data_IF_105262308530
#
_entry.id   IF_105262308530
#
_cell.length_a   1.000
_cell.length_b   1.000
_cell.length_c   1.000
_cell.angle_alpha   90.00
_cell.angle_beta   90.00
_cell.angle_gamma   90.00
#
_symmetry.space_group_name_H-M   'P 1'
#
loop_
_entity.id
_entity.type
_entity.pdbx_description
1 polymer ?
#
# COMPACT_ATOMS: atom_id res chain seq x y z
N UNK A 1 2.65 15.18 8.08
CA UNK A 1 3.25 14.88 6.82
C UNK A 1 2.44 14.84 5.37
N UNK A 2 3.05 15.35 4.42
CA UNK A 2 2.09 15.26 3.16
C UNK A 2 2.38 13.44 3.18
N UNK A 3 1.63 12.95 1.73
CA UNK A 3 1.72 11.76 1.33
C UNK A 3 1.76 12.10 -0.33
N UNK A 4 2.56 11.19 -0.30
CA UNK A 4 2.67 11.35 -2.02
C UNK A 4 2.53 9.85 -2.77
N UNK A 5 1.93 9.49 -4.22
CA UNK A 5 2.38 8.58 -5.05
C UNK A 5 2.90 8.54 -6.29
N UNK A 6 3.96 7.75 -6.83
CA UNK A 6 4.37 8.23 -7.96
C UNK A 6 3.15 7.69 -9.10
N UNK A 7 3.09 8.87 -10.35
CA UNK A 7 2.14 8.19 -11.22
C UNK A 7 2.61 7.23 -11.63
N UNK A 8 3.63 6.56 -12.09
CA UNK A 8 4.43 5.29 -12.55
C UNK A 8 3.95 3.97 -12.01
N UNK A 9 3.18 4.17 -10.70
CA UNK A 9 2.55 3.03 -9.54
C UNK A 9 1.43 2.73 -10.01
N UNK A 10 0.62 3.80 -10.96
CA UNK A 10 -0.49 3.62 -10.94
C UNK A 10 -0.81 3.24 -12.90
N UNK A 11 -1.78 2.27 -13.01
CA UNK A 11 -1.98 2.16 -14.50
C UNK A 11 -3.39 3.01 -15.00
N UNK A 12 -3.30 3.00 -16.66
CA UNK A 12 -3.95 3.90 -17.10
C UNK A 12 -3.49 5.27 -17.59
N UNK A 13 -4.70 5.68 -17.62
CA UNK A 13 -4.27 6.94 -18.71
C UNK A 13 -3.93 8.05 -17.56
N UNK A 14 -3.01 9.19 -17.43
CA UNK A 14 -3.55 10.47 -16.57
C UNK A 14 -4.26 10.91 -15.94
N UNK A 15 -5.68 11.01 -16.35
CA UNK A 15 -6.51 11.62 -15.78
C UNK A 15 -7.28 10.51 -14.88
N UNK A 16 -6.89 9.54 -15.42
CA UNK A 16 -7.52 8.05 -14.59
C UNK A 16 -6.92 7.81 -13.17
N UNK A 17 -5.62 7.83 -13.38
CA UNK A 17 -4.71 8.07 -11.98
C UNK A 17 -4.74 9.31 -11.11
N UNK A 18 -4.69 10.20 -11.54
CA UNK A 18 -5.20 11.82 -10.81
C UNK A 18 -6.60 11.15 -10.18
N UNK A 19 -7.23 10.87 -10.77
CA UNK A 19 -8.93 10.92 -9.72
C UNK A 19 -8.65 9.74 -8.76
N UNK A 20 -8.10 8.50 -9.51
CA UNK A 20 -7.87 7.50 -8.37
C UNK A 20 -6.96 7.92 -7.22
N UNK A 21 -5.70 8.74 -7.30
CA UNK A 21 -5.24 9.08 -6.53
C UNK A 21 -5.39 10.26 -5.26
N UNK A 22 -6.24 10.62 -5.76
CA UNK A 22 -7.27 11.93 -4.78
C UNK A 22 -8.75 11.43 -4.22
N UNK A 23 -8.86 10.42 -5.06
CA UNK A 23 -9.95 9.48 -4.05
C UNK A 23 -9.94 8.56 -3.25
N UNK A 24 -8.64 8.26 -2.97
CA UNK A 24 -7.45 8.10 -1.83
C UNK A 24 -7.19 8.51 -1.03
N UNK A 25 -7.11 9.60 -1.20
CA UNK A 25 -6.50 10.85 -0.23
C UNK A 25 -5.32 11.29 0.01
N UNK A 26 -4.46 10.61 -1.23
CA UNK A 26 -3.54 11.45 -1.42
C UNK A 26 -3.00 13.28 -1.37
N UNK A 27 -2.26 13.24 -0.96
CA UNK A 27 -1.95 15.28 -1.10
C UNK A 27 -1.36 15.28 -2.11
N UNK A 28 -0.67 14.27 -3.14
CA UNK A 28 0.24 15.06 -3.85
C UNK A 28 0.73 14.00 -5.07
N UNK A 29 1.29 14.35 -5.84
CA UNK A 29 2.04 12.80 -7.23
C UNK A 29 3.32 13.47 -7.22
N UNK A 30 3.87 12.14 -7.83
CA UNK A 30 5.44 12.77 -8.61
C UNK A 30 5.14 12.01 -9.93
N UNK A 31 5.40 13.08 -10.55
CA UNK A 31 5.00 13.19 -12.21
C UNK A 31 6.18 12.53 -12.89
N UNK A 32 6.35 10.99 -13.32
CA UNK A 32 7.12 10.59 -13.98
C UNK A 32 6.78 11.01 -15.59
N UNK A 33 8.09 11.31 -15.90
CA UNK A 33 8.20 11.85 -17.45
C UNK A 33 7.71 11.19 -18.81
N UNK A 34 7.80 9.87 -18.19
CA UNK A 34 6.66 9.00 -19.07
C UNK A 34 5.40 9.32 -19.64
N UNK A 35 4.52 9.46 -18.47
CA UNK A 35 3.11 9.59 -18.31
C UNK A 35 3.30 11.38 -19.04
N UNK A 36 4.24 11.91 -19.12
CA UNK A 36 4.17 13.34 -19.91
C UNK A 36 4.46 13.70 -21.50
N UNK A 37 5.15 12.08 -21.70
CA UNK A 37 5.14 12.02 -23.08
C UNK A 37 3.89 11.11 -23.92
N UNK A 38 3.31 10.57 -23.16
CA UNK A 38 1.92 9.90 -23.80
C UNK A 38 0.88 10.82 -23.58
N UNK A 39 0.85 11.97 -23.19
CA UNK A 39 -0.51 12.43 -23.24
C UNK A 39 -0.43 13.70 -23.88
N UNK A 40 -1.58 14.22 -24.50
CA UNK A 40 -1.06 15.64 -25.98
C UNK A 40 -1.47 16.68 -25.49
N UNK A 41 -1.01 17.22 -24.41
CA UNK A 41 -0.94 18.44 -23.64
C UNK A 41 0.26 18.75 -22.83
N UNK A 42 0.05 19.93 -22.97
CA UNK A 42 1.60 20.61 -22.72
C UNK A 42 2.08 21.14 -20.94
N UNK A 43 3.07 21.02 -20.38
CA UNK A 43 3.32 20.62 -19.30
C UNK A 43 2.55 21.52 -17.78
N UNK A 44 2.14 22.94 -18.91
CA UNK A 44 1.13 23.66 -17.94
C UNK A 44 -0.08 23.27 -18.14
N UNK A 45 -0.71 22.49 -18.69
CA UNK A 45 -2.01 21.83 -18.40
C UNK A 45 -2.24 21.16 -17.83
N UNK A 46 -0.79 19.86 -17.79
CA UNK A 46 -0.95 19.03 -16.78
C UNK A 46 -0.74 19.24 -15.20
N UNK A 47 0.19 20.80 -14.88
CA UNK A 47 -0.17 20.93 -13.98
C UNK A 47 -1.45 21.76 -13.47
N UNK A 48 -2.00 22.26 -14.21
CA UNK A 48 -3.28 22.69 -14.11
C UNK A 48 -4.19 21.09 -13.92
N UNK A 49 -4.02 20.37 -14.32
CA UNK A 49 -4.65 18.74 -14.25
C UNK A 49 -4.69 18.51 -12.90
N UNK A 50 -3.50 18.55 -12.20
CA UNK A 50 -3.00 17.91 -11.15
C UNK A 50 -4.00 18.89 -9.86
N UNK A 51 -3.60 19.99 -9.89
CA UNK A 51 -4.34 21.15 -9.17
C UNK A 51 -5.96 21.13 -8.99
N UNK A 52 -6.18 20.44 -10.29
CA UNK A 52 -8.15 20.60 -10.31
C UNK A 52 -8.29 19.50 -9.57
N UNK A 53 -7.47 18.38 -9.62
CA UNK A 53 -7.59 17.06 -8.27
C UNK A 53 -7.72 17.22 -6.74
N UNK A 54 -7.37 18.47 -6.90
CA UNK A 54 -7.21 19.17 -5.28
C UNK A 54 -5.74 18.87 -4.58
N UNK A 55 -4.34 18.27 -5.76
CA UNK A 55 -3.05 17.49 -5.51
C UNK A 55 -1.77 18.59 -5.95
N UNK A 56 -1.10 18.41 -5.27
CA UNK A 56 0.33 18.79 -5.17
C UNK A 56 0.94 18.48 -6.57
N UNK A 57 2.16 18.45 -7.21
CA UNK A 57 3.23 18.00 -7.62
C UNK A 57 4.63 18.00 -7.12
N UNK A 58 4.64 16.72 -6.08
CA UNK A 58 5.63 16.85 -5.52
C UNK A 58 6.64 16.84 -5.33
N UNK A 59 7.15 15.91 -7.09
CA UNK A 59 8.16 15.90 -7.36
C UNK A 59 8.34 15.91 -9.09
N UNK A 60 9.33 15.98 -9.81
CA UNK A 60 9.52 15.76 -10.76
C UNK A 60 10.59 14.65 -11.42
N UNK A 61 10.06 13.52 -11.76
CA UNK A 61 11.23 12.50 -12.16
C UNK A 61 10.92 11.57 -13.52
N UNK A 62 12.04 10.65 -13.59
CA UNK A 62 13.47 10.81 -13.64
C UNK A 62 14.21 11.77 -13.77
N UNK A 63 15.05 12.29 -13.60
CA UNK A 63 16.53 13.09 -14.37
C UNK A 63 17.70 11.96 -14.76
N UNK A 64 18.05 11.49 -15.68
CA UNK A 64 18.83 10.32 -15.66
C UNK A 64 20.31 11.11 -15.98
N UNK A 65 21.62 10.51 -15.67
CA UNK A 65 22.83 10.38 -16.45
C UNK A 65 23.16 11.55 -16.67
N UNK A 66 23.24 12.24 -15.13
CA UNK A 66 24.56 13.79 -14.78
C UNK A 66 25.61 13.86 -14.77
N UNK A 67 25.80 13.16 -13.39
CA UNK A 67 27.10 13.61 -12.56
C UNK A 67 28.15 13.02 -13.09
N UNK A 68 29.11 13.15 -13.08
CA UNK A 68 30.86 12.73 -13.50
C UNK A 68 31.08 12.10 -14.70
N UNK A 69 30.20 13.00 -15.77
CA UNK A 69 30.32 12.79 -17.41
C UNK A 69 31.94 13.56 -17.98
N UNK A 70 32.37 13.15 -18.89
CA UNK A 70 33.39 13.62 -19.44
C UNK A 70 32.44 15.22 -20.12
N UNK A 71 33.60 15.77 -20.77
CA UNK A 71 33.47 16.85 -21.78
C UNK A 71 33.50 15.89 -23.10
N UNK A 72 32.74 16.50 -24.24
CA UNK A 72 31.58 17.17 -23.71
C UNK A 72 30.20 17.07 -23.23
N UNK A 73 29.95 15.31 -23.01
CA UNK A 73 28.78 14.83 -22.63
C UNK A 73 28.01 15.51 -20.94
N UNK A 74 29.11 16.30 -20.09
CA UNK A 74 28.93 17.10 -19.04
C UNK A 74 27.69 18.26 -19.69
N UNK A 75 28.81 18.98 -20.35
CA UNK A 75 27.84 20.31 -20.88
C UNK A 75 26.73 20.00 -21.48
N UNK A 76 26.22 19.13 -22.23
CA UNK A 76 25.04 18.18 -22.69
C UNK A 76 24.04 18.38 -21.80
N UNK A 77 24.86 17.78 -20.39
CA UNK A 77 23.89 17.51 -19.27
C UNK A 77 23.73 18.13 -18.28
N UNK A 78 24.18 19.21 -18.07
CA UNK A 78 23.77 20.72 -17.75
C UNK A 78 22.75 21.33 -18.44
N UNK A 79 22.42 21.33 -19.78
CA UNK A 79 21.80 22.05 -21.23
C UNK A 79 20.64 21.48 -21.22
N UNK A 80 20.53 19.95 -20.95
CA UNK A 80 19.25 19.06 -20.84
C UNK A 80 18.52 19.34 -19.58
N UNK A 81 19.50 19.65 -17.67
CA UNK A 81 18.90 20.42 -17.14
C UNK A 81 18.00 21.41 -16.77
N UNK A 82 18.76 22.34 -17.61
CA UNK A 82 17.90 23.38 -17.68
C UNK A 82 16.84 23.36 -18.33
N UNK A 83 16.65 22.77 -19.55
CA UNK A 83 15.14 22.36 -20.54
C UNK A 83 13.90 21.79 -19.30
N UNK A 84 14.77 20.68 -17.95
CA UNK A 84 13.53 20.16 -17.02
C UNK A 84 13.70 21.12 -16.34
N UNK A 85 14.20 22.47 -15.90
CA UNK A 85 13.82 23.30 -15.04
C UNK A 85 12.41 24.06 -15.47
N UNK A 86 12.87 24.47 -17.31
CA UNK A 86 12.01 25.29 -17.62
C UNK A 86 10.74 24.53 -17.66
N UNK A 87 10.20 22.86 -17.69
CA UNK A 87 9.50 22.02 -17.58
C UNK A 87 8.92 22.36 -15.99
N UNK A 88 9.16 22.18 -15.24
CA UNK A 88 8.70 22.30 -14.02
C UNK A 88 8.37 23.28 -13.53
N UNK A 89 8.84 24.71 -14.06
CA UNK A 89 8.20 25.80 -13.95
C UNK A 89 6.74 25.71 -14.32
N UNK A 90 6.93 25.28 -15.28
CA UNK A 90 5.41 25.04 -15.97
C UNK A 90 4.27 24.44 -15.39
N UNK A 91 4.46 23.05 -15.27
CA UNK A 91 4.26 22.07 -14.08
C UNK A 91 4.00 22.61 -12.60
N UNK A 92 4.81 23.91 -12.50
CA UNK A 92 4.38 24.06 -10.57
C UNK A 92 5.02 23.51 -10.03
N UNK A 93 6.17 22.77 -9.92
CA UNK A 93 6.66 21.66 -9.12
C UNK A 93 8.49 22.72 -9.10
N UNK A 94 8.97 22.39 -7.60
CA UNK A 94 10.09 22.86 -7.39
C UNK A 94 10.92 21.82 -7.40
N UNK A 95 11.03 20.43 -7.40
CA UNK A 95 11.88 20.05 -6.43
C UNK A 95 12.12 18.40 -8.06
N UNK A 96 12.97 18.43 -8.61
CA UNK A 96 13.89 17.45 -9.48
C UNK A 96 14.21 16.31 -8.73
N UNK A 97 14.23 14.80 -9.13
CA UNK A 97 15.00 13.71 -8.72
C UNK A 97 15.96 14.21 -9.79
N UNK A 98 17.23 13.82 -9.55
CA UNK A 98 18.38 13.10 -10.34
C UNK A 98 18.90 11.61 -9.55
N UNK A 99 18.47 10.43 -10.46
CA UNK A 99 19.19 8.91 -10.42
C UNK A 99 20.40 8.76 -10.37
N UNK A 100 21.40 8.25 -9.42
CA UNK A 100 22.74 8.44 -9.73
C UNK A 100 22.91 7.40 -11.09
N UNK A 101 24.22 8.13 -11.99
CA UNK A 101 24.32 7.36 -13.34
C UNK A 101 24.67 6.39 -13.26
N UNK A 102 23.72 5.91 -14.88
CA UNK A 102 24.20 4.37 -15.10
C UNK A 102 24.96 4.59 -16.61
N UNK A 103 25.50 5.59 -16.75
CA UNK A 103 26.26 6.07 -18.48
C UNK A 103 27.22 5.45 -18.38
N UNK A 104 27.90 4.34 -19.60
CA UNK A 104 29.20 3.60 -19.97
C UNK A 104 30.24 5.15 -19.32
N UNK A 105 29.83 6.02 -20.27
CA UNK A 105 31.30 7.14 -19.82
C UNK A 105 31.37 7.76 -18.82
N UNK A 106 30.45 7.92 -17.36
CA UNK A 106 30.89 8.15 -15.85
C UNK A 106 32.09 7.72 -15.45
N UNK A 107 33.00 8.59 -14.69
CA UNK A 107 34.07 8.82 -14.67
C UNK A 107 33.83 8.05 -12.98
N UNK A 108 32.86 8.37 -12.70
CA UNK A 108 33.28 8.33 -10.79
C UNK A 108 33.58 9.18 -10.30
N UNK A 109 33.89 8.75 -8.82
CA UNK A 109 34.44 9.71 -7.73
C UNK A 109 33.82 10.34 -7.02
N UNK A 110 33.52 10.82 -5.76
CA UNK A 110 32.67 11.48 -4.92
C UNK A 110 32.88 13.11 -5.25
N UNK A 111 34.12 13.29 -4.93
CA UNK A 111 34.55 14.88 -5.10
C UNK A 111 34.01 15.57 -6.33
N UNK A 112 34.03 15.01 -7.65
CA UNK A 112 33.71 14.98 -8.86
C UNK A 112 32.29 15.10 -9.19
N UNK A 113 31.50 14.49 -8.65
CA UNK A 113 29.81 13.96 -8.65
C UNK A 113 29.41 15.43 -7.29
N UNK A 114 30.13 15.78 -6.56
CA UNK A 114 29.68 16.98 -5.65
C UNK A 114 29.77 18.35 -6.26
N UNK A 115 31.15 18.27 -7.01
CA UNK A 115 31.33 19.69 -7.28
C UNK A 115 30.52 19.55 -8.61
N UNK A 116 29.42 18.90 -9.63
CA UNK A 116 28.85 18.76 -10.89
C UNK A 116 27.39 18.77 -10.39
N UNK A 117 27.17 18.11 -8.48
CA UNK A 117 25.56 19.02 -7.99
C UNK A 117 25.76 19.86 -7.56
N UNK A 118 27.23 20.35 -6.74
CA UNK A 118 26.88 21.84 -6.26
C UNK A 118 27.08 22.79 -7.73
N UNK A 119 27.54 22.97 -8.50
CA UNK A 119 27.09 23.70 -9.77
C UNK A 119 26.06 23.71 -10.52
N UNK A 120 24.91 22.11 -10.15
CA UNK A 120 24.09 22.64 -10.78
C UNK A 120 22.72 23.13 -9.69
N UNK A 121 23.21 23.28 -8.69
CA UNK A 121 22.46 23.82 -7.28
C UNK A 121 22.59 25.13 -7.64
N UNK A 122 23.27 25.91 -8.20
CA UNK A 122 24.00 27.13 -8.38
C UNK A 122 22.61 27.82 -9.40
N UNK A 123 22.63 26.72 -10.80
CA UNK A 123 21.65 27.17 -11.81
C UNK A 123 20.15 26.55 -11.17
N UNK A 124 19.96 25.96 -10.28
CA UNK A 124 18.24 25.41 -9.96
C UNK A 124 17.95 26.59 -8.83
N UNK A 125 19.23 27.33 -8.03
CA UNK A 125 19.03 28.47 -7.30
C UNK A 125 18.46 29.50 -7.57
N UNK A 126 18.83 29.76 -9.33
CA UNK A 126 18.56 31.25 -9.71
C UNK A 126 17.28 30.87 -10.57
N UNK A 127 17.23 29.28 -10.58
CA UNK A 127 15.17 29.26 -10.84
C UNK A 127 14.41 29.27 -9.87
N UNK A 128 15.12 29.16 -8.21
CA UNK A 128 14.05 28.75 -7.47
C UNK A 128 13.77 27.36 -7.37
N UNK A 129 14.42 26.40 -7.64
CA UNK A 129 14.28 25.18 -8.01
C UNK A 129 14.97 24.06 -6.78
N UNK A 130 14.99 23.26 -6.31
CA UNK A 130 15.60 21.98 -6.04
C UNK A 130 15.64 20.86 -6.74
N UNK A 131 17.02 20.34 -6.40
CA UNK A 131 17.22 19.06 -6.60
C UNK A 131 17.74 17.86 -5.96
N UNK A 132 17.47 17.06 -5.88
CA UNK A 132 17.35 15.54 -5.38
C UNK A 132 18.43 14.53 -5.58
N UNK A 133 19.35 14.01 -5.23
CA UNK A 133 20.15 13.06 -5.40
C UNK A 133 19.92 11.52 -4.83
N UNK A 134 19.41 10.85 -5.60
CA UNK A 134 18.94 9.79 -5.62
C UNK A 134 20.35 8.15 -6.27
N UNK A 135 20.23 7.71 -5.30
CA UNK A 135 21.41 6.36 -5.15
C UNK A 135 20.33 5.20 -5.86
N UNK A 136 20.66 4.61 -7.25
CA UNK A 136 20.06 3.76 -7.80
C UNK A 136 21.14 2.47 -7.13
N UNK A 137 19.95 1.41 -7.21
CA UNK A 137 20.85 -0.20 -6.73
C UNK A 137 22.26 -0.23 -7.56
N UNK A 138 21.74 0.00 -8.85
CA UNK A 138 22.29 -0.81 -9.95
C UNK A 138 23.06 0.72 -10.50
N UNK A 139 23.42 1.87 -10.18
CA UNK A 139 24.39 2.93 -10.33
C UNK A 139 25.81 2.25 -10.19
N UNK A 140 26.28 3.02 -11.37
CA UNK A 140 27.55 2.45 -12.02
C UNK A 140 28.95 2.82 -11.00
N UNK A 141 28.66 3.89 -10.52
CA UNK A 141 29.89 4.50 -9.41
C UNK A 141 29.34 4.76 -8.03
N UNK A 142 27.99 5.08 -7.67
CA UNK A 142 27.29 5.10 -6.71
C UNK A 142 26.05 4.29 -6.80
N UNK A 143 25.61 3.44 -6.01
CA UNK A 143 24.76 2.54 -5.35
C UNK A 143 24.56 1.81 -4.22
N UNK A 144 24.74 3.35 -3.19
CA UNK A 144 24.73 3.20 -2.12
C UNK A 144 24.15 4.33 -1.17
N UNK A 145 23.22 4.54 -0.52
CA UNK A 145 23.09 5.59 0.23
C UNK A 145 23.66 6.43 1.00
N UNK A 146 24.93 5.81 1.35
CA UNK A 146 25.92 6.39 2.10
C UNK A 146 26.93 7.72 1.26
N UNK A 147 27.13 6.92 -0.03
CA UNK A 147 27.68 7.76 -1.03
C UNK A 147 26.57 8.87 -1.55
N UNK A 148 25.86 8.49 -1.97
CA UNK A 148 25.08 9.94 -2.34
C UNK A 148 24.87 10.83 -1.62
N UNK A 149 24.75 10.50 0.23
CA UNK A 149 25.15 11.54 1.23
C UNK A 149 26.40 11.99 1.33
N UNK A 150 27.63 11.32 1.14
CA UNK A 150 28.67 12.30 1.15
C UNK A 150 28.63 13.04 -0.16
N UNK A 151 28.53 12.69 -1.30
CA UNK A 151 28.32 13.81 -2.34
C UNK A 151 27.36 14.38 -2.11
N UNK A 152 26.15 14.74 -1.52
CA UNK A 152 25.18 15.87 -0.91
C UNK A 152 25.80 16.57 0.04
N UNK A 153 26.97 15.95 0.85
CA UNK A 153 26.90 16.52 2.05
C UNK A 153 28.29 17.61 1.98
N UNK A 154 29.78 16.82 0.33
CA UNK A 154 30.42 17.86 0.18
C UNK A 154 29.95 18.55 -1.15
N UNK A 155 28.75 18.32 -1.91
CA UNK A 155 28.04 19.58 -2.91
C UNK A 155 27.71 20.85 -1.82
N UNK A 156 27.98 20.82 -0.58
CA UNK A 156 27.16 21.78 0.28
C UNK A 156 26.70 22.39 -0.02
N UNK A 157 25.29 22.40 -0.99
CA UNK A 157 24.82 23.93 -1.91
C UNK A 157 22.81 23.42 -1.34
N UNK A 158 22.27 24.65 -1.03
CA UNK A 158 20.85 24.73 -0.55
C UNK A 158 20.05 24.15 -1.44
N UNK A 159 19.95 24.38 -2.55
CA UNK A 159 19.33 23.58 -3.88
C UNK A 159 19.80 21.81 -3.60
N UNK A 160 20.76 21.62 -3.16
CA UNK A 160 20.72 20.07 -3.40
C UNK A 160 20.44 19.25 -2.34
N UNK A 161 19.82 18.19 -2.23
CA UNK A 161 19.49 17.23 -1.17
C UNK A 161 19.60 16.00 -1.63
N UNK A 162 19.04 14.63 -0.78
CA UNK A 162 19.24 13.38 -1.08
C UNK A 162 17.57 12.99 -1.07
N UNK A 163 17.72 12.54 -1.78
CA UNK A 163 15.85 11.31 -2.00
C UNK A 163 16.87 10.01 -1.78
N UNK A 164 16.13 9.22 -0.93
CA UNK A 164 16.26 8.12 -0.11
C UNK A 164 14.99 6.97 -0.26
N UNK A 165 14.76 5.99 -1.11
CA UNK A 165 14.37 5.09 -1.47
C UNK A 165 14.54 3.63 -0.82
N UNK A 166 13.49 3.43 -0.08
CA UNK A 166 13.65 2.02 0.68
C UNK A 166 14.23 1.06 -0.17
N UNK A 167 13.67 0.27 -1.43
CA UNK A 167 13.89 -0.42 -2.58
C UNK A 167 15.67 -0.50 -2.44
N UNK A 168 15.99 0.75 -2.90
CA UNK A 168 17.53 0.90 -3.48
C UNK A 168 18.37 0.55 -2.06
N UNK A 169 18.09 0.73 -0.82
CA UNK A 169 18.62 0.73 0.13
C UNK A 169 18.56 -0.66 0.41
N UNK A 170 17.27 -1.29 0.80
CA UNK A 170 17.15 -2.47 1.14
C UNK A 170 17.45 -3.85 0.66
N UNK A 171 17.32 -3.59 -0.85
CA UNK A 171 17.72 -4.37 -1.84
C UNK A 171 18.65 -4.49 -2.13
N UNK A 172 19.43 -3.91 -1.75
CA UNK A 172 21.52 -4.20 -1.88
C UNK A 172 21.86 -4.95 -0.32
N UNK A 173 20.47 -4.85 0.64
CA UNK A 173 21.22 -5.28 2.35
C UNK A 173 21.76 -4.35 2.51
N UNK A 174 22.00 -2.93 2.69
CA UNK A 174 22.55 -1.97 3.63
C UNK A 174 21.61 -1.63 4.40
N UNK A 175 21.92 -1.57 5.69
CA UNK A 175 21.27 -1.01 6.66
C UNK A 175 20.76 0.22 6.62
N UNK A 176 19.79 0.39 6.85
CA UNK A 176 18.94 1.63 7.61
C UNK A 176 19.58 2.68 8.35
N UNK A 177 20.08 1.82 9.25
CA UNK A 177 20.45 2.71 10.32
C UNK A 177 21.88 4.01 10.09
N UNK A 178 22.44 4.14 9.12
CA UNK A 178 22.89 5.01 8.50
C UNK A 178 22.70 6.34 7.77
N UNK A 179 21.00 6.05 7.53
CA UNK A 179 19.99 6.87 7.47
C UNK A 179 19.98 7.97 8.86
N UNK A 180 19.63 7.76 9.74
CA UNK A 180 19.40 8.15 10.86
C UNK A 180 20.46 9.32 11.20
N UNK A 181 21.65 9.32 10.84
CA UNK A 181 22.66 10.23 10.98
C UNK A 181 22.91 11.42 9.92
N UNK A 182 22.03 11.11 9.04
CA UNK A 182 21.59 12.32 7.97
C UNK A 182 20.59 13.48 8.71
N UNK A 183 21.21 14.64 8.08
CA UNK A 183 20.37 15.90 8.88
C UNK A 183 18.89 15.52 8.12
N UNK A 184 17.97 16.18 8.87
CA UNK A 184 16.59 15.83 8.13
C UNK A 184 15.96 16.80 7.11
N UNK A 185 16.45 18.08 7.07
CA UNK A 185 16.65 19.16 6.17
C UNK A 185 17.84 19.27 4.76
N UNK A 186 18.40 17.99 5.33
CA UNK A 186 19.13 17.56 4.05
C UNK A 186 18.30 16.53 3.27
N UNK A 187 16.99 15.73 3.63
CA UNK A 187 16.30 14.54 3.14
C UNK A 187 15.28 15.37 2.24
N UNK A 188 15.22 15.40 0.89
CA UNK A 188 14.15 16.40 0.40
C UNK A 188 13.29 15.31 -0.27
N UNK A 189 13.29 14.24 -0.16
CA UNK A 189 12.17 12.96 -0.65
C UNK A 189 12.37 11.87 -0.07
N UNK A 190 11.26 11.48 0.12
CA UNK A 190 11.29 9.68 0.70
C UNK A 190 10.38 8.83 -0.31
N UNK A 191 11.23 7.94 -0.94
CA UNK A 191 10.04 6.45 -1.80
C UNK A 191 10.35 5.29 -0.76
N UNK A 192 9.19 4.74 -0.71
CA UNK A 192 8.63 3.75 -0.32
C UNK A 192 8.12 2.69 -1.15
N UNK A 193 9.07 1.80 -1.18
CA UNK A 193 8.90 0.21 -2.03
C UNK A 193 9.06 -0.88 -0.93
N UNK A 194 8.51 -1.77 -0.62
CA UNK A 194 8.51 -3.08 -0.75
C UNK A 194 9.07 -4.02 -1.76
N UNK A 195 9.20 -5.34 -1.70
CA UNK A 195 9.29 -6.17 -2.62
C UNK A 195 9.51 -7.96 -1.79
N UNK A 196 9.36 -8.94 -2.42
CA UNK A 196 9.51 -10.34 -2.10
C UNK A 196 10.83 -10.34 -1.99
N UNK A 197 11.06 -10.82 -1.13
CA UNK A 197 12.87 -11.43 -0.93
C UNK A 197 12.99 -12.71 -2.25
N UNK A 198 13.16 -12.08 -3.36
CA UNK A 198 13.63 -13.47 -4.47
C UNK A 198 14.76 -12.73 -5.10
N UNK A 199 16.00 -13.86 -5.02
CA UNK A 199 16.98 -13.64 -5.66
C UNK A 199 17.32 -13.23 -7.33
N UNK A 200 17.14 -12.13 -7.71
CA UNK A 200 17.58 -11.68 -8.92
C UNK A 200 18.01 -10.80 -9.13
N UNK A 201 18.44 -10.01 -10.53
CA UNK A 201 19.11 -8.95 -11.08
C UNK A 201 18.16 -7.56 -10.11
N UNK A 202 19.20 -7.02 -9.29
CA UNK A 202 18.40 -5.73 -8.72
C UNK A 202 17.66 -5.07 -9.69
N UNK A 203 17.95 -4.42 -11.25
CA UNK A 203 16.80 -3.75 -12.21
C UNK A 203 15.93 -4.63 -12.59
N UNK A 204 16.46 -5.71 -12.65
CA UNK A 204 14.95 -6.70 -12.81
C UNK A 204 14.13 -6.39 -11.90
N UNK A 205 14.47 -6.77 -10.50
CA UNK A 205 13.78 -6.96 -9.04
C UNK A 205 12.82 -5.93 -9.16
N UNK A 206 13.86 -4.69 -9.35
CA UNK A 206 13.34 -2.97 -9.01
C UNK A 206 11.70 -2.48 -10.24
N UNK A 207 12.03 -3.16 -11.22
CA UNK A 207 11.15 -2.65 -12.22
C UNK A 207 9.96 -3.78 -12.84
N UNK A 208 9.71 -5.23 -11.78
CA UNK A 208 8.75 -5.94 -12.07
C UNK A 208 7.99 -6.39 -11.01
N UNK A 209 8.64 -6.24 -9.48
CA UNK A 209 8.20 -6.50 -8.43
C UNK A 209 8.16 -5.81 -6.93
N UNK A 210 8.33 -4.76 -7.49
CA UNK A 210 8.34 -3.65 -5.88
C UNK A 210 7.01 -3.75 -5.91
N UNK A 211 6.26 -3.92 -4.35
CA UNK A 211 5.17 -3.82 -3.97
C UNK A 211 4.67 -2.80 -2.62
N UNK A 212 3.27 -2.57 -2.21
CA UNK A 212 3.20 -1.49 -1.49
C UNK A 212 3.93 -1.82 0.17
N UNK A 213 4.12 -0.88 0.82
CA UNK A 213 4.56 -1.45 2.19
C UNK A 213 3.89 -2.63 2.76
N UNK A 214 4.52 -3.14 3.72
CA UNK A 214 3.73 -4.40 4.28
C UNK A 214 3.17 -5.70 3.04
N UNK A 215 3.57 -5.66 2.30
CA UNK A 215 3.58 -6.89 0.92
C UNK A 215 4.15 -7.31 0.60
N UNK A 216 5.87 -6.97 0.95
CA UNK A 216 6.73 -7.59 0.28
C UNK A 216 7.38 -8.57 1.66
N UNK A 217 8.76 -8.55 1.94
CA UNK A 217 9.82 -9.20 2.87
C UNK A 217 10.70 -7.73 3.24
N UNK A 218 10.87 -6.83 2.70
CA UNK A 218 12.09 -6.17 3.11
C UNK A 218 11.31 -5.50 4.70
N UNK A 219 12.60 -4.93 5.09
CA UNK A 219 12.24 -4.12 6.03
C UNK A 219 11.80 -2.55 5.95
N UNK A 220 11.28 -2.51 5.33
CA UNK A 220 10.54 -1.30 5.46
C UNK A 220 10.08 -0.46 6.56
N UNK A 221 9.27 -0.83 7.37
CA UNK A 221 9.42 -0.38 8.67
C UNK A 221 10.86 0.21 9.34
N UNK A 222 11.71 -0.85 9.35
CA UNK A 222 13.02 -0.33 10.03
C UNK A 222 13.92 1.20 9.44
N UNK A 223 13.55 1.07 7.89
CA UNK A 223 14.30 2.05 7.28
C UNK A 223 13.18 3.13 7.42
N UNK A 224 11.90 3.32 7.33
CA UNK A 224 11.01 4.65 7.90
C UNK A 224 11.40 5.29 9.55
N UNK A 225 11.43 4.23 10.33
CA UNK A 225 12.10 4.53 11.52
C UNK A 225 13.20 5.21 11.46
N UNK A 226 14.84 4.69 10.65
CA UNK A 226 15.53 5.74 10.53
C UNK A 226 15.23 7.02 9.89
N UNK A 227 14.22 6.71 8.77
CA UNK A 227 14.16 8.19 8.42
C UNK A 227 13.31 9.27 9.67
N UNK A 228 12.53 8.60 10.21
CA UNK A 228 11.86 9.59 11.14
C UNK A 228 12.65 9.94 12.33
N UNK A 229 13.43 8.89 12.61
CA UNK A 229 14.99 9.55 13.35
C UNK A 229 15.62 11.16 13.38
N UNK A 230 15.32 11.14 12.14
CA UNK A 230 16.10 12.01 11.62
C UNK A 230 15.49 13.78 11.95
N UNK A 231 14.22 13.44 12.15
CA UNK A 231 13.19 14.39 12.15
C UNK A 231 13.09 15.28 10.66
N UNK A 232 12.93 14.49 9.89
CA UNK A 232 12.20 14.62 8.35
C UNK A 232 10.92 14.82 8.50
N UNK A 233 10.55 15.81 7.99
CA UNK A 233 8.93 16.38 8.11
C UNK A 233 8.59 16.60 6.58
N UNK A 234 9.38 16.49 5.47
CA UNK A 234 8.93 16.00 4.13
C UNK A 234 7.93 15.45 3.71
N UNK A 235 7.90 15.34 2.85
CA UNK A 235 6.85 14.31 1.86
C UNK A 235 7.32 12.74 2.26
N UNK A 236 6.36 11.55 2.16
CA UNK A 236 6.33 10.30 2.19
C UNK A 236 5.55 9.65 0.47
N UNK A 237 6.35 9.15 -0.04
CA UNK A 237 5.67 8.75 -0.97
C UNK A 237 6.02 7.75 -1.46
N UNK A 238 5.01 6.61 -2.33
CA UNK A 238 5.39 5.59 -3.08
C UNK A 238 5.66 5.28 -4.54
N UNK A 239 7.05 4.82 -4.56
CA UNK A 239 7.31 4.49 -6.01
C UNK A 239 7.30 3.08 -6.19
N UNK A 240 6.23 2.62 -7.12
CA UNK A 240 6.46 1.14 -7.45
C UNK A 240 5.98 0.69 -8.84
N UNK A 241 7.09 0.13 -9.00
CA UNK A 241 7.00 -0.77 -10.64
C UNK A 241 6.48 -1.91 -10.09
N UNK A 242 5.18 -2.61 -10.41
CA UNK A 242 4.95 -3.47 -10.86
C UNK A 242 4.00 -3.88 -11.57
N UNK A 243 4.33 -5.21 -12.50
CA UNK A 243 3.55 -5.60 -13.64
C UNK A 243 2.18 -5.88 -13.36
N UNK A 244 2.01 -6.42 -12.14
CA UNK A 244 0.51 -7.10 -11.97
C UNK A 244 -0.17 -5.86 -11.34
N UNK A 245 0.14 -4.47 -10.88
CA UNK A 245 -0.64 -3.52 -11.01
C UNK A 245 -0.73 -2.24 -12.12
N UNK A 246 0.10 -3.18 -12.86
CA UNK A 246 -0.52 -2.48 -14.56
C UNK A 246 -1.62 -2.80 -15.41
N UNK A 247 -1.97 -4.25 -14.80
CA UNK A 247 -3.39 -4.68 -15.20
C UNK A 247 -4.21 -4.48 -14.46
N UNK A 248 -4.19 -3.83 -12.78
CA UNK A 248 -4.94 -3.71 -11.88
C UNK A 248 -6.06 -2.28 -11.68
N UNK A 249 -7.02 -2.41 -11.08
CA UNK A 249 -7.62 -1.39 -11.20
C UNK A 249 -6.81 0.17 -10.65
N UNK A 250 -6.57 1.17 -11.05
CA UNK A 250 -6.30 2.43 -10.73
C UNK A 250 -6.37 2.88 -8.92
N UNK A 251 -8.20 2.63 -9.19
CA UNK A 251 -8.90 2.93 -7.72
C UNK A 251 -8.21 2.42 -6.42
N UNK A 252 -8.44 1.22 -6.76
CA UNK A 252 -8.19 -0.44 -5.65
C UNK A 252 -6.15 -0.19 -5.34
N UNK A 253 -5.41 -0.16 -6.84
CA UNK A 253 -3.92 0.12 -5.94
C UNK A 253 -3.78 1.92 -5.55
N UNK A 254 -4.05 2.64 -5.47
CA UNK A 254 -4.28 4.14 -4.72
C UNK A 254 -4.88 3.66 -3.26
N UNK A 255 -6.13 3.18 -2.99
CA UNK A 255 -6.45 2.87 -1.71
C UNK A 255 -5.68 2.01 -1.35
N UNK A 256 -5.13 0.64 -1.60
CA UNK A 256 -4.33 -0.29 -1.11
C UNK A 256 -3.04 1.10 -0.65
N UNK A 257 -2.37 1.73 -1.79
CA UNK A 257 -1.39 2.42 -1.52
C UNK A 257 -1.29 3.44 -0.02
N UNK A 258 -2.46 4.14 -0.24
CA UNK A 258 -2.87 4.91 0.95
C UNK A 258 -2.85 3.72 2.45
N UNK A 259 -3.38 3.01 2.36
CA UNK A 259 -3.76 2.34 3.20
C UNK A 259 -2.24 1.66 3.96
N UNK A 260 -1.43 1.16 2.94
CA UNK A 260 -0.20 0.56 3.13
C UNK A 260 0.72 1.88 4.48
N UNK A 261 0.75 3.45 3.56
CA UNK A 261 1.40 4.57 4.62
C UNK A 261 0.48 4.56 5.83
N UNK A 262 -0.76 4.39 5.66
CA UNK A 262 -1.04 4.66 6.96
C UNK A 262 -0.80 3.28 8.19
N UNK A 263 -0.76 2.06 7.86
CA UNK A 263 -0.07 1.09 8.25
C UNK A 263 0.97 1.25 8.68
N UNK A 264 2.30 1.32 7.86
CA UNK A 264 3.62 1.62 7.88
C UNK A 264 3.74 2.52 9.46
N UNK A 265 3.43 3.88 8.55
CA UNK A 265 3.06 5.03 10.27
C UNK A 265 2.85 4.70 11.31
N UNK A 266 1.91 4.32 11.36
CA UNK A 266 1.14 3.83 12.60
C UNK A 266 2.31 2.63 13.53
N UNK A 267 2.88 1.74 12.69
CA UNK A 267 3.70 1.19 13.39
C UNK A 267 5.19 1.48 14.06
N UNK A 268 5.27 2.61 13.05
CA UNK A 268 6.70 3.59 13.48
C UNK A 268 6.27 4.47 14.69
N UNK A 269 5.12 4.78 14.70
CA UNK A 269 4.79 5.66 15.66
C UNK A 269 4.68 5.02 17.13
N UNK A 270 4.20 3.38 16.71
CA UNK A 270 4.26 2.96 18.08
C UNK A 270 5.69 2.77 18.55
N UNK A 271 6.72 2.55 18.05
CA UNK A 271 7.94 2.15 18.40
C UNK A 271 8.85 4.12 18.57
N UNK A 272 8.94 4.28 17.43
CA UNK A 272 9.85 5.92 18.11
C UNK A 272 9.36 6.60 18.48
N UNK A 273 9.94 7.10 19.53
CA UNK A 273 9.79 7.77 20.57
C UNK A 273 9.00 9.64 19.79
N UNK A 274 10.38 9.90 18.94
CA UNK A 274 9.56 10.91 17.99
C UNK A 274 10.26 11.33 17.00
N UNK A 275 9.70 12.25 15.99
CA UNK A 275 8.66 12.60 15.73
C UNK A 275 7.71 11.34 15.58
N UNK A 276 6.62 11.86 15.66
CA UNK A 276 5.38 11.40 15.07
C UNK A 276 4.59 11.49 14.17
N UNK A 277 4.67 10.92 13.34
CA UNK A 277 4.02 11.22 12.40
C UNK A 277 2.64 11.16 12.32
N UNK A 278 2.03 11.85 11.13
CA UNK A 278 0.54 12.64 11.39
C UNK A 278 -0.09 11.11 10.79
N UNK A 279 -0.97 10.45 11.55
CA UNK A 279 -1.68 9.47 10.73
C UNK A 279 -2.62 9.47 11.58
N UNK A 280 -3.89 8.90 11.70
CA UNK A 280 -5.39 8.84 12.65
C UNK A 280 -5.07 7.90 13.76
N UNK A 281 -4.98 8.01 14.73
CA UNK A 281 -5.16 7.28 15.71
C UNK A 281 -5.84 6.12 15.52
N UNK A 282 -5.84 4.85 15.90
CA UNK A 282 -6.01 3.50 15.37
C UNK A 282 -6.03 2.61 16.50
N UNK A 283 -6.80 1.96 17.00
CA UNK A 283 -6.61 0.72 18.15
C UNK A 283 -5.01 -0.41 17.54
N UNK A 284 -4.48 -0.88 18.07
CA UNK A 284 -3.58 -1.80 18.18
C UNK A 284 -4.27 -3.13 16.79
N UNK A 285 -3.52 -3.79 15.96
CA UNK A 285 -4.03 -4.69 15.07
C UNK A 285 -4.48 -5.85 16.44
N UNK A 286 -5.77 -6.17 16.22
CA UNK A 286 -6.40 -7.30 16.71
C UNK A 286 -5.85 -8.53 16.58
N UNK A 287 -6.03 -9.50 17.52
CA UNK A 287 -5.41 -11.25 17.60
C UNK A 287 -6.66 -11.65 17.41
N UNK A 288 -6.63 -12.65 16.08
CA UNK A 288 -7.88 -13.27 15.90
C UNK A 288 -7.46 -14.81 16.76
N UNK A 289 -8.87 -14.81 17.45
CA UNK A 289 -9.22 -16.16 18.63
C UNK A 289 -9.32 -17.12 17.33
N UNK A 290 -9.66 -17.51 16.57
CA UNK A 290 -10.21 -18.14 15.62
C UNK A 290 -11.50 -17.97 14.79
N UNK A 291 -11.68 -19.11 13.59
CA UNK A 291 -12.80 -18.64 12.84
C UNK A 291 -14.11 -18.98 13.63
N UNK A 292 -15.34 -18.08 13.35
CA UNK A 292 -16.49 -18.30 14.08
C UNK A 292 -17.10 -19.27 13.81
N UNK A 293 -17.40 -18.59 12.30
CA UNK A 293 -18.06 -19.39 11.15
C UNK A 293 -17.61 -19.36 9.84
N UNK A 294 -17.91 -20.36 8.81
CA UNK A 294 -17.99 -20.14 7.02
C UNK A 294 -18.94 -20.10 6.44
N UNK A 295 -19.55 -19.09 5.63
CA UNK A 295 -20.96 -19.17 5.52
C UNK A 295 -20.83 -19.20 4.00
N UNK A 296 -21.44 -19.88 3.56
CA UNK A 296 -22.29 -20.68 1.62
C UNK A 296 -23.07 -19.73 1.09
N UNK A 297 -22.77 -19.05 0.31
CA UNK A 297 -24.53 -18.79 -0.79
C UNK A 297 -24.42 -19.96 -1.35
N UNK A 298 -25.78 -20.17 -1.67
CA UNK A 298 -26.26 -21.71 -2.34
C UNK A 298 -27.35 -21.23 -2.64
N UNK A 299 -27.70 -22.19 -4.02
CA UNK A 299 -29.49 -22.71 -3.91
C UNK A 299 -29.84 -23.58 -3.23
N UNK A 300 -30.94 -24.04 -3.29
CA UNK A 300 -31.39 -25.26 -2.54
C UNK A 300 -31.35 -26.52 -3.24
N UNK A 301 -31.02 -26.61 -4.56
CA UNK A 301 -30.18 -27.76 -4.78
C UNK A 301 -28.77 -27.88 -4.70
N UNK A 302 -27.78 -26.68 -4.66
CA UNK A 302 -26.51 -26.97 -3.94
C UNK A 302 -26.64 -26.95 -2.88
N UNK A 303 -27.08 -26.42 -2.04
CA UNK A 303 -27.37 -26.61 -0.04
C UNK A 303 -27.35 -27.91 0.36
N UNK A 304 -28.48 -28.67 -0.96
CA UNK A 304 -28.46 -30.33 -0.41
C UNK A 304 -27.93 -31.03 -0.21
N UNK A 305 -26.85 -30.67 -1.61
CA UNK A 305 -25.54 -31.66 -2.23
C UNK A 305 -24.15 -30.81 -0.98
N UNK A 306 -24.06 -30.06 -0.49
CA UNK A 306 -23.57 -29.19 0.78
C UNK A 306 -23.38 -30.00 1.56
N UNK A 307 -24.75 -30.00 2.29
CA UNK A 307 -25.02 -30.65 3.44
C UNK A 307 -24.74 -32.28 3.29
N UNK A 308 -25.46 -32.76 1.91
CA UNK A 308 -24.67 -34.27 1.89
C UNK A 308 -23.63 -34.40 1.87
N UNK A 309 -22.40 -33.83 1.95
CA UNK A 309 -20.78 -33.38 1.88
C UNK A 309 -20.64 -33.26 3.22
N UNK A 310 -21.15 -32.28 4.11
CA UNK A 310 -20.81 -31.97 5.46
C UNK A 310 -21.38 -33.44 6.09
N UNK A 311 -22.83 -33.96 6.07
CA UNK A 311 -22.81 -35.10 6.38
C UNK A 311 -21.34 -35.98 6.30
N UNK A 312 -20.42 -36.29 5.45
CA UNK A 312 -19.95 -37.57 5.10
C UNK A 312 -19.08 -37.04 6.01
N UNK A 313 -18.27 -35.78 6.11
CA UNK A 313 -17.43 -35.17 6.96
C UNK A 313 -17.67 -35.33 8.51
N UNK A 314 -18.70 -35.62 8.96
CA UNK A 314 -19.42 -35.86 10.25
C UNK A 314 -20.17 -34.87 11.05
N UNK A 315 -20.58 -34.01 10.16
CA UNK A 315 -21.08 -32.63 10.35
C UNK A 315 -23.00 -32.58 10.49
N UNK A 316 -23.40 -32.28 11.63
CA UNK A 316 -24.29 -32.27 11.85
C UNK A 316 -25.23 -31.14 11.36
N UNK A 317 -26.59 -31.30 10.81
CA UNK A 317 -27.60 -29.81 10.80
C UNK A 317 -28.56 -29.63 11.90
N UNK A 318 -27.96 -28.19 12.43
CA UNK A 318 -27.87 -28.66 14.10
C UNK A 318 -29.14 -27.89 14.60
N UNK A 319 -29.07 -26.34 13.48
CA UNK A 319 -30.46 -25.21 13.46
C UNK A 319 -30.29 -25.01 12.18
N UNK A 320 -31.66 -24.34 12.31
CA UNK A 320 -32.53 -23.40 11.19
C UNK A 320 -32.22 -21.87 12.05
N UNK A 321 -32.16 -20.89 11.03
CA UNK A 321 -32.07 -19.46 11.08
C UNK A 321 -33.54 -19.48 11.49
N UNK A 322 -34.30 -18.25 12.44
CA UNK A 322 -35.42 -18.25 12.96
C UNK A 322 -36.16 -17.58 11.93
N UNK A 323 -35.81 -16.58 11.36
CA UNK A 323 -36.50 -15.69 10.11
C UNK A 323 -36.12 -15.84 8.54
N UNK A 324 -34.61 -16.81 8.27
CA UNK A 324 -34.32 -17.04 6.89
C UNK A 324 -33.90 -18.10 6.69
N UNK A 325 -34.08 -18.67 5.13
CA UNK A 325 -33.48 -19.61 4.59
C UNK A 325 -32.34 -19.97 4.87
N UNK A 326 -31.97 -20.08 6.19
CA UNK A 326 -30.31 -20.28 6.42
C UNK A 326 -30.42 -21.49 7.34
N UNK A 327 -29.39 -22.78 6.99
CA UNK A 327 -29.12 -23.70 7.73
C UNK A 327 -27.62 -23.84 8.26
N UNK A 328 -27.57 -24.10 10.20
CA UNK A 328 -26.12 -24.13 10.71
C UNK A 328 -25.71 -25.88 10.62
N UNK A 329 -24.52 -26.11 10.52
CA UNK A 329 -23.73 -27.46 10.66
C UNK A 329 -22.90 -27.20 11.16
N UNK A 330 -22.77 -28.07 12.52
CA UNK A 330 -21.48 -27.97 13.65
C UNK A 330 -20.75 -29.33 13.89
N UNK A 331 -19.77 -29.02 13.82
CA UNK A 331 -18.93 -30.71 14.34
C UNK A 331 -17.80 -30.00 15.10
N UNK A 332 -17.70 -30.02 16.66
CA UNK A 332 -16.67 -29.61 17.67
C UNK A 332 -17.19 -28.10 17.45
N UNK A 333 -15.83 -27.26 17.51
CA UNK A 333 -15.73 -26.01 17.93
C UNK A 333 -15.89 -25.41 15.97
N UNK A 334 -16.83 -26.01 15.16
CA UNK A 334 -16.82 -25.55 13.68
C UNK A 334 -18.22 -25.53 13.40
N UNK A 335 -18.99 -24.00 13.05
CA UNK A 335 -19.66 -23.76 12.03
C UNK A 335 -19.85 -23.71 10.33
N UNK A 336 -20.29 -24.16 10.12
CA UNK A 336 -20.56 -23.89 8.72
C UNK A 336 -22.31 -23.56 8.42
N UNK A 337 -22.36 -22.64 7.83
CA UNK A 337 -23.69 -21.69 7.64
C UNK A 337 -23.55 -21.90 5.92
N UNK A 338 -25.10 -22.34 5.53
CA UNK A 338 -25.56 -22.74 4.21
C UNK A 338 -26.80 -21.68 4.02
N UNK A 339 -26.35 -20.49 3.38
CA UNK A 339 -27.24 -19.70 2.96
C UNK A 339 -28.26 -19.68 1.77
N UNK A 340 -29.62 -20.18 2.06
CA UNK A 340 -30.58 -20.20 0.38
C UNK A 340 -31.41 -19.29 0.38
N UNK A 341 -31.04 -17.89 0.77
CA UNK A 341 -31.65 -16.69 0.39
C UNK A 341 -32.24 -16.28 -0.70
N UNK A 342 -33.15 -15.80 -0.91
CA UNK A 342 -33.44 -15.33 -2.93
C UNK A 342 -33.22 -13.90 -3.11
N UNK A 343 -32.68 -12.94 -1.87
CA UNK A 343 -32.58 -11.46 -1.75
C UNK A 343 -31.41 -11.74 -0.93
N UNK A 344 -30.82 -10.44 -0.82
CA UNK A 344 -29.61 -9.95 -0.21
C UNK A 344 -28.04 -10.08 -0.63
N UNK A 345 -27.64 -10.37 -0.16
CA UNK A 345 -25.61 -10.32 -0.26
C UNK A 345 -25.48 -11.63 -0.60
N UNK A 346 -25.89 -12.23 0.22
CA UNK A 346 -25.55 -14.37 -0.20
C UNK A 346 -26.32 -14.72 -1.36
N UNK A 347 -27.67 -14.20 -1.58
CA UNK A 347 -28.12 -14.06 -3.05
C UNK A 347 -27.53 -13.54 -4.06
N UNK A 348 -26.83 -11.94 -4.27
CA UNK A 348 -25.70 -11.51 -5.52
C UNK A 348 -24.55 -12.59 -5.65
N UNK A 349 -24.16 -12.91 -4.57
CA UNK A 349 -22.80 -13.62 -4.71
C UNK A 349 -23.17 -15.01 -5.42
N UNK A 350 -24.26 -15.76 -5.36
CA UNK A 350 -24.47 -17.01 -5.60
C UNK A 350 -24.62 -16.81 -6.61
N UNK A 351 -25.50 -15.54 -7.49
CA UNK A 351 -25.65 -15.16 -8.96
C UNK A 351 -24.60 -14.66 -10.02
N UNK A 352 -23.58 -14.39 -8.96
CA UNK A 352 -22.25 -14.15 -9.55
C UNK A 352 -21.15 -15.21 -10.11
N UNK A 353 -21.08 -16.28 -8.60
CA UNK A 353 -20.16 -17.07 -8.62
C UNK A 353 -20.62 -18.73 -8.42
N UNK A 354 -21.70 -18.70 -8.34
CA UNK A 354 -22.14 -19.84 -8.09
C UNK A 354 -22.17 -20.00 -6.31
N UNK A 355 -22.05 -21.65 -6.10
CA UNK A 355 -21.90 -22.25 -4.69
C UNK A 355 -20.59 -21.39 -3.79
N UNK A 356 -20.09 -20.73 -3.48
CA UNK A 356 -19.17 -20.02 -2.91
C UNK A 356 -18.86 -19.64 -1.47
N UNK A 357 -18.02 -19.29 -0.82
CA UNK A 357 -18.23 -18.97 0.37
C UNK A 357 -18.10 -17.11 0.15
N UNK A 358 -19.51 -16.63 1.12
CA UNK A 358 -19.69 -15.57 0.78
C UNK A 358 -18.90 -14.68 1.66
N UNK A 359 -19.35 -14.95 3.38
CA UNK A 359 -18.73 -14.71 4.58
C UNK A 359 -18.37 -15.15 5.29
N UNK A 360 -17.33 -14.39 6.34
CA UNK A 360 -16.34 -15.33 7.50
C UNK A 360 -16.32 -14.68 8.63
N UNK A 361 -17.10 -14.93 10.18
CA UNK A 361 -16.72 -14.44 11.31
C UNK A 361 -15.54 -14.98 11.88
N UNK A 362 -15.07 -13.53 12.21
CA UNK A 362 -13.47 -14.34 13.17
C UNK A 362 -13.63 -13.72 14.44
N UNK A 363 -13.78 -14.16 14.98
CA UNK A 363 -13.69 -14.58 16.92
C UNK A 363 -12.32 -13.44 17.08
N UNK A 364 -12.39 -12.15 17.73
CA UNK A 364 -11.71 -11.27 18.60
C UNK A 364 -12.00 -10.87 19.30
N UNK A 365 -10.97 -10.10 20.49
CA UNK A 365 -10.92 -9.75 22.01
C UNK A 365 -12.26 -8.35 21.97
N UNK A 366 -12.01 -7.94 21.07
CA UNK A 366 -13.42 -6.26 20.73
C UNK A 366 -13.45 -6.08 19.19
N UNK A 367 -14.47 -6.46 18.63
CA UNK A 367 -15.40 -6.29 17.42
C UNK A 367 -15.29 -4.41 17.41
N UNK A 368 -15.73 -3.90 18.07
CA UNK A 368 -15.71 -2.84 17.94
C UNK A 368 -14.39 -1.93 17.72
N UNK A 369 -13.12 -1.83 18.55
CA UNK A 369 -12.13 -1.70 18.38
C UNK A 369 -11.88 -2.07 16.71
N UNK A 370 -11.71 -3.45 16.51
CA UNK A 370 -11.18 -4.12 14.75
C UNK A 370 -12.06 -3.42 14.17
N UNK A 371 -13.36 -2.63 14.06
CA UNK A 371 -13.75 -2.26 13.11
C UNK A 371 -13.05 -0.86 13.30
N UNK A 372 -12.90 -0.26 13.60
CA UNK A 372 -12.42 1.22 14.03
C UNK A 372 -11.41 1.18 13.72
N UNK A 373 -10.40 0.30 13.77
CA UNK A 373 -9.01 0.04 13.08
C UNK A 373 -9.16 0.15 11.89
N UNK A 374 -10.40 -0.80 11.25
CA UNK A 374 -10.45 -1.06 9.85
C UNK A 374 -10.46 0.37 9.04
N UNK A 375 -11.87 0.80 9.36
CA UNK A 375 -11.98 2.42 9.37
C UNK A 375 -10.84 3.18 9.00
N UNK A 376 -9.93 3.11 10.07
CA UNK A 376 -8.69 4.32 10.42
C UNK A 376 -7.67 3.79 8.85
N UNK A 377 -7.77 2.61 8.64
CA UNK A 377 -6.88 1.64 7.68
C UNK A 377 -7.61 2.05 6.18
N UNK A 378 -9.09 2.71 5.65
CA UNK A 378 -10.24 3.10 4.81
C UNK A 378 -10.34 1.82 4.65
N UNK A 379 -10.30 0.97 5.08
CA UNK A 379 -11.78 0.09 4.83
C UNK A 379 -12.66 -0.45 4.49
N UNK A 380 -13.77 -0.25 3.40
CA UNK A 380 -15.18 -0.25 3.66
C UNK A 380 -15.92 -1.03 4.07
N UNK A 381 -16.66 -0.70 5.53
CA UNK A 381 -16.98 -0.81 5.99
C UNK A 381 -18.33 -1.80 5.62
N UNK A 382 -18.84 -2.60 6.16
CA UNK A 382 -20.26 -3.62 5.54
C UNK A 382 -21.47 -3.27 6.45
N UNK A 383 -22.56 -3.11 6.21
CA UNK A 383 -24.14 -2.95 6.50
C UNK A 383 -25.06 -3.75 5.44
N UNK A 384 -25.39 -4.32 6.43
CA UNK A 384 -26.89 -5.01 6.18
C UNK A 384 -28.24 -4.75 6.45
N UNK A 385 -29.30 -4.87 5.89
CA UNK A 385 -30.56 -4.41 7.07
C UNK A 385 -30.51 -5.80 7.71
N UNK A 386 -30.89 -5.28 9.04
CA UNK A 386 -31.01 -6.81 10.17
C UNK A 386 -32.92 -6.77 10.32
N UNK A 387 -33.05 -8.10 10.34
CA UNK A 387 -34.45 -7.81 10.78
C UNK A 387 -34.83 -7.86 12.23
N UNK A 388 -35.97 -7.72 13.34
CA UNK A 388 -36.26 -7.70 14.46
C UNK A 388 -35.63 -8.95 15.36
N UNK A 389 -34.81 -8.65 16.28
CA UNK A 389 -34.15 -9.61 17.23
C UNK A 389 -32.82 -10.02 16.49
N UNK A 390 -32.58 -10.19 15.32
CA UNK A 390 -31.10 -10.07 15.05
C UNK A 390 -29.99 -9.43 15.73
N UNK A 391 -28.85 -9.83 16.00
CA UNK A 391 -28.10 -9.24 16.46
C UNK A 391 -27.11 -8.13 15.27
N UNK A 392 -26.27 -7.30 15.40
CA UNK A 392 -25.78 -6.07 14.72
C UNK A 392 -24.22 -7.02 14.41
N UNK A 393 -23.86 -7.55 13.94
CA UNK A 393 -22.79 -8.20 13.65
C UNK A 393 -21.65 -6.97 12.71
N UNK A 394 -20.59 -6.27 13.54
CA UNK A 394 -19.72 -5.32 12.91
C UNK A 394 -18.73 -6.15 11.93
N UNK A 395 -19.05 -5.81 10.70
CA UNK A 395 -18.52 -6.31 9.70
C UNK A 395 -17.40 -5.21 8.79
N UNK A 396 -16.73 -5.66 7.76
CA UNK A 396 -16.13 -5.05 6.81
C UNK A 396 -16.20 -6.04 5.37
N UNK A 397 -16.00 -5.07 4.07
CA UNK A 397 -15.38 -5.81 2.93
C UNK A 397 -14.50 -6.42 2.91
N UNK A 398 -14.79 -7.63 2.73
CA UNK A 398 -13.10 -8.17 2.75
C UNK A 398 -12.61 -8.23 1.19
N UNK A 399 -11.66 -8.98 0.99
CA UNK A 399 -10.48 -9.42 -0.30
C UNK A 399 -11.78 -10.08 -1.03
N UNK A 400 -11.57 -9.74 -2.71
CA UNK A 400 -12.43 -10.86 -3.57
C UNK A 400 -14.00 -10.67 -3.07
N UNK A 401 -14.37 -9.34 -2.69
CA UNK A 401 -15.69 -8.78 -2.18
C UNK A 401 -16.42 -9.39 -1.20
N UNK A 402 -16.25 -10.52 -0.68
CA UNK A 402 -16.94 -10.98 0.40
C UNK A 402 -16.95 -10.49 1.65
N UNK A 403 -17.87 -10.83 2.53
CA UNK A 403 -17.69 -10.16 3.71
C UNK A 403 -16.90 -10.64 5.09
N UNK A 404 -16.41 -9.75 6.19
CA UNK A 404 -15.54 -10.37 7.09
C UNK A 404 -16.44 -9.92 8.29
N UNK A 405 -17.30 -10.67 8.66
CA UNK A 405 -17.56 -10.18 10.30
C UNK A 405 -16.47 -10.34 11.83
N UNK A 406 -16.59 -9.64 12.69
CA UNK A 406 -15.88 -9.42 13.63
C UNK A 406 -17.41 -10.09 15.16
N UNK A 407 -16.68 -10.79 15.85
CA UNK A 407 -17.21 -11.32 17.12
C UNK A 407 -16.53 -11.77 18.54
N UNK A 408 -16.86 -11.00 19.36
CA UNK A 408 -16.30 -10.69 20.62
C UNK A 408 -17.44 -11.11 21.76
N UNK A 409 -17.06 -11.89 22.88
CA UNK A 409 -17.90 -12.64 24.29
C UNK A 409 -18.24 -11.45 24.99
N UNK A 410 -16.67 -10.54 24.74
CA UNK A 410 -17.45 -9.31 26.07
C UNK A 410 -18.66 -8.59 25.54
N UNK A 411 -19.48 -8.23 24.74
CA UNK A 411 -20.58 -7.74 23.67
C UNK A 411 -21.64 -8.79 24.00
N UNK A 412 -21.46 -9.96 23.79
CA UNK A 412 -22.38 -11.05 23.42
C UNK A 412 -22.60 -11.47 22.21
N UNK A 413 -21.54 -10.74 21.43
CA UNK A 413 -21.56 -10.95 20.19
C UNK A 413 -21.66 -12.74 19.61
N UNK A 414 -21.05 -13.38 20.75
CA UNK A 414 -21.27 -14.74 20.45
C UNK A 414 -22.57 -15.31 20.35
N UNK A 415 -23.49 -14.97 20.92
CA UNK A 415 -24.30 -15.44 21.45
C UNK A 415 -25.43 -15.17 20.39
N UNK A 416 -25.00 -14.86 19.14
CA UNK A 416 -26.34 -15.13 18.10
C UNK A 416 -26.46 -16.75 17.68
N UNK A 417 -25.65 -17.85 17.64
CA UNK A 417 -26.10 -18.99 17.91
C UNK A 417 -27.31 -19.34 18.34
N UNK A 418 -27.46 -18.24 19.72
CA UNK A 418 -28.82 -18.90 20.50
C UNK A 418 -29.84 -17.96 20.22
N UNK A 419 -29.69 -16.77 19.55
CA UNK A 419 -30.47 -15.98 19.41
C UNK A 419 -31.07 -15.60 18.37
N UNK A 420 -30.68 -16.21 17.19
CA UNK A 420 -30.91 -16.22 16.15
C UNK A 420 -31.43 -17.72 15.15
N UNK A 421 -31.16 -18.74 15.86
CA UNK A 421 -31.29 -20.33 15.55
C UNK A 421 -31.76 -20.90 16.22
N UNK A 422 -32.32 -21.55 15.58
CA UNK A 422 -33.23 -22.72 16.66
C UNK A 422 -33.22 -24.57 16.14
N UNK A 423 -32.47 -25.19 17.37
CA UNK A 423 -32.12 -26.09 17.00
C UNK A 423 -33.19 -27.24 16.55
N UNK A 424 -32.63 -28.30 15.18
CA UNK A 424 -33.37 -28.75 14.85
C UNK A 424 -33.53 -30.13 16.06
N UNK A 425 -32.88 -30.51 16.58
CA UNK A 425 -32.66 -31.81 17.70
C UNK A 425 -32.16 -33.16 17.66
N UNK A 426 -31.22 -33.05 16.04
CA UNK A 426 -30.16 -34.13 15.49
C UNK A 426 -28.55 -34.32 16.55
N UNK A 427 -29.40 -35.21 16.80
CA UNK A 427 -27.79 -35.81 17.68
C UNK A 427 -26.03 -35.35 16.81
N UNK A 428 -25.48 -34.71 17.69
CA UNK A 428 -23.96 -35.02 16.64
C UNK A 428 -23.32 -36.20 17.06
N UNK A 429 -22.85 -36.99 16.27
CA UNK A 429 -21.59 -37.97 16.44
C UNK A 429 -20.40 -36.95 15.83
N UNK A 430 -19.56 -36.80 16.80
CA UNK A 430 -18.32 -36.40 16.86
C UNK A 430 -16.95 -37.22 16.01
N UNK A 431 -16.85 -36.59 14.63
CA UNK A 431 -15.98 -37.88 14.16
C UNK A 431 -14.36 -37.07 14.26
N UNK A 432 -13.99 -36.54 15.04
CA UNK A 432 -12.70 -35.92 15.01
C UNK A 432 -12.47 -34.22 14.45
N UNK A 433 -12.86 -33.92 14.08
CA UNK A 433 -13.25 -32.41 13.91
C UNK A 433 -13.02 -31.08 14.95
N UNK A 434 -12.40 -30.39 15.12
CA UNK A 434 -12.35 -29.98 16.66
C UNK A 434 -12.51 -28.30 16.64
N UNK A 435 -11.65 -27.58 15.01
CA UNK A 435 -12.18 -26.21 14.87
C UNK A 435 -11.66 -26.40 13.51
N UNK A 436 -12.05 -25.17 12.83
CA UNK A 436 -11.10 -24.59 11.48
C UNK A 436 -9.60 -24.06 12.02
N UNK A 437 -8.56 -24.68 11.31
CA UNK A 437 -7.12 -24.64 11.24
C UNK A 437 -6.30 -23.51 10.92
N UNK A 438 -7.23 -23.39 9.58
CA UNK A 438 -7.03 -22.40 8.31
C UNK A 438 -7.80 -22.32 7.09
N UNK A 439 -8.06 -21.53 6.72
CA UNK A 439 -8.50 -21.21 5.43
C UNK A 439 -7.80 -20.87 4.06
N UNK A 440 -7.73 -21.56 3.24
CA UNK A 440 -6.79 -20.99 2.31
C UNK A 440 -7.48 -20.17 0.78
#
# INVERSE_FOLDING_TARGET
>A
MKTGIATVSIAGALPEKLAAIAAAGFDGVEIFEQDFIAHDSGPSDVGQMVRDHGLEIMLFQPFRDFEGLPEPDRTRAFERAKRKFDVMRELGTDLMLICSSVHPKALGGIDRAADDLNALGDVAAEHGLRVGYEALAWGTHVNDHRDAWEIVRRADHPSIGLIVDSFHTLGRKLSPESVRRIPGDKIFFVQLADAPRIEMDLLYWSRHFRNMPGEGDLDVRAFMQAVAATGYDGPISLEIFNDQFRGASPRAIAEDGMRSLLSLMDDVNRIEPAPHLDVPSMPPRAEIEGVEFIEFAADEVEASRLGALLTTLGFTHAADHVNKDVSLWTQGAINIVINTEREGFAHATYLSRGTSVCDMGLRVKDAVETVRRAEALKVRLFHQRIDQGELRLPAIQSVGGGVMHFLDAASGLTDVWDVEFKTTGNASEEVGLTRVDHVA
#
